data_IF_435622518358
#
_entry.id   IF_435622518358
#
_cell.length_a   1.000
_cell.length_b   1.000
_cell.length_c   1.000
_cell.angle_alpha   90.00
_cell.angle_beta   90.00
_cell.angle_gamma   90.00
#
_symmetry.space_group_name_H-M   'P 1'
#
loop_
_entity.id
_entity.type
_entity.pdbx_description
1 polymer ?
#
# COMPACT_ATOMS: atom_id res chain seq x y z
N UNK A 1 1.09 47.70 -1.41
CA UNK A 1 -0.16 47.38 -1.45
C UNK A 1 -0.41 46.14 -1.37
N UNK A 2 -0.99 45.14 -0.15
CA UNK A 2 -0.75 44.15 0.38
C UNK A 2 -1.96 43.19 -0.58
N UNK A 3 -1.47 42.66 -1.36
CA UNK A 3 -2.50 41.78 -1.81
C UNK A 3 -2.62 40.49 -0.92
N UNK A 4 -3.53 40.01 0.03
CA UNK A 4 -3.94 38.91 1.06
C UNK A 4 -4.30 38.24 0.16
N UNK A 5 -3.32 36.84 -0.05
CA UNK A 5 -4.30 35.24 -0.66
C UNK A 5 -4.90 34.98 0.37
N UNK A 6 -6.62 35.32 0.31
CA UNK A 6 -7.44 34.82 1.32
C UNK A 6 -7.90 33.15 0.80
N UNK A 7 -6.82 32.36 1.85
CA UNK A 7 -7.15 31.07 1.57
C UNK A 7 -8.55 30.75 2.34
N UNK A 8 -9.10 30.51 1.62
CA UNK A 8 -10.33 29.86 1.38
C UNK A 8 -10.21 28.25 1.46
N UNK A 9 -10.61 28.62 2.42
CA UNK A 9 -10.91 26.98 3.61
C UNK A 9 -12.07 26.66 3.40
N UNK A 10 -11.98 25.20 2.17
CA UNK A 10 -13.54 24.79 1.20
C UNK A 10 -13.79 23.69 2.82
N UNK A 11 -14.82 24.01 3.11
CA UNK A 11 -14.99 23.19 4.20
C UNK A 11 -15.60 21.83 3.84
N UNK A 12 -15.46 21.06 3.62
CA UNK A 12 -15.56 19.23 2.92
C UNK A 12 -16.95 19.02 3.82
N UNK A 13 -18.14 18.99 3.12
CA UNK A 13 -19.65 19.26 3.87
C UNK A 13 -19.87 17.37 4.93
N UNK A 14 -18.65 16.49 4.44
CA UNK A 14 -18.95 15.86 5.28
C UNK A 14 -17.29 15.39 5.50
N UNK A 15 -16.69 15.80 6.85
CA UNK A 15 -14.71 15.51 7.24
C UNK A 15 -14.94 14.09 7.07
N UNK A 16 -14.18 13.50 6.72
CA UNK A 16 -13.66 11.98 6.59
C UNK A 16 -13.93 11.48 8.49
N UNK A 17 -14.73 11.49 8.89
CA UNK A 17 -14.92 11.50 10.45
C UNK A 17 -14.58 9.95 10.22
N UNK A 18 -13.73 9.54 10.88
CA UNK A 18 -13.14 7.94 10.77
C UNK A 18 -14.18 7.43 11.80
N UNK A 19 -15.18 6.71 11.10
CA UNK A 19 -16.17 5.37 11.82
C UNK A 19 -15.52 4.65 12.00
N UNK A 20 -15.55 3.63 13.27
CA UNK A 20 -15.46 2.41 13.64
C UNK A 20 -14.89 1.24 12.03
N UNK A 21 -13.88 0.80 12.07
CA UNK A 21 -13.99 -0.37 10.63
C UNK A 21 -14.87 -1.44 11.00
N UNK A 22 -15.33 -2.04 10.09
CA UNK A 22 -15.69 -3.31 9.90
C UNK A 22 -15.66 -4.18 9.07
N UNK A 23 -16.53 -5.15 9.13
CA UNK A 23 -16.21 -6.19 7.99
C UNK A 23 -16.82 -5.67 7.03
N UNK A 24 -17.59 -5.07 6.55
CA UNK A 24 -18.17 -5.24 5.28
C UNK A 24 -17.39 -4.15 4.53
N UNK A 25 -16.25 -3.54 5.34
CA UNK A 25 -15.05 -2.47 4.63
C UNK A 25 -14.10 -3.86 4.05
N UNK A 26 -13.65 -4.85 4.34
CA UNK A 26 -13.19 -5.50 4.07
C UNK A 26 -13.85 -6.25 2.83
N UNK A 27 -15.36 -6.76 2.85
CA UNK A 27 -15.60 -7.37 1.67
C UNK A 27 -15.70 -6.33 0.52
N UNK A 28 -15.60 -4.91 0.75
CA UNK A 28 -15.78 -4.09 -0.35
C UNK A 28 -14.96 -3.97 -0.94
N UNK A 29 -13.42 -4.32 -0.31
CA UNK A 29 -12.04 -4.26 -1.46
C UNK A 29 -12.60 -4.79 -2.57
N UNK A 30 -11.72 -4.05 -3.58
CA UNK A 30 -11.16 -5.23 -4.92
C UNK A 30 -10.56 -6.48 -4.75
N UNK A 31 -10.97 -7.55 -5.59
CA UNK A 31 -10.15 -8.40 -4.94
C UNK A 31 -10.08 -9.09 -6.72
N UNK A 32 -8.46 -9.29 -7.08
CA UNK A 32 -8.04 -9.57 -8.25
C UNK A 32 -7.91 -11.33 -8.66
N UNK A 33 -8.48 -11.94 -7.59
CA UNK A 33 -8.41 -13.62 -7.74
C UNK A 33 -8.99 -14.45 -8.50
N UNK A 34 -9.82 -13.62 -9.51
CA UNK A 34 -10.02 -14.34 -11.07
C UNK A 34 -9.11 -14.17 -11.95
N UNK A 35 -8.23 -12.83 -12.17
CA UNK A 35 -6.91 -12.51 -12.75
C UNK A 35 -5.56 -13.25 -12.57
N UNK A 36 -5.39 -14.24 -11.34
CA UNK A 36 -4.61 -14.59 -11.17
C UNK A 36 -4.18 -16.10 -11.88
N UNK A 37 -2.96 -15.86 -12.44
CA UNK A 37 -2.51 -17.31 -13.01
C UNK A 37 -2.20 -18.45 -12.04
N UNK A 38 -2.81 -19.87 -12.60
CA UNK A 38 -2.80 -20.70 -12.21
C UNK A 38 -1.51 -21.19 -10.79
N UNK A 39 -0.25 -21.08 -11.36
CA UNK A 39 0.98 -20.83 -10.69
C UNK A 39 0.43 -19.94 -9.60
N UNK A 40 -0.18 -18.83 -9.01
CA UNK A 40 -0.18 -17.50 -8.15
C UNK A 40 -1.15 -18.34 -7.45
N UNK A 41 -2.18 -18.62 -7.79
CA UNK A 41 -3.37 -19.58 -7.32
C UNK A 41 -2.85 -20.86 -6.53
N UNK A 42 -1.73 -21.45 -7.04
CA UNK A 42 -1.91 -22.83 -6.29
C UNK A 42 -0.33 -22.58 -4.95
N UNK A 43 0.55 -21.23 -5.40
CA UNK A 43 1.28 -20.59 -4.56
C UNK A 43 0.71 -20.17 -3.30
N UNK A 44 -0.28 -19.24 -3.62
CA UNK A 44 -1.59 -18.67 -2.37
C UNK A 44 -2.12 -19.80 -1.80
N UNK A 45 -2.64 -21.24 -2.52
CA UNK A 45 -3.46 -22.16 -1.69
C UNK A 45 -2.41 -22.75 -0.59
N UNK A 46 -0.96 -22.97 -0.68
CA UNK A 46 -0.27 -23.06 0.49
C UNK A 46 -0.51 -22.56 1.73
N UNK A 47 -1.14 -21.45 1.75
CA UNK A 47 -1.32 -21.11 2.97
C UNK A 47 -2.77 -21.10 3.59
N UNK A 48 -3.70 -21.49 2.74
CA UNK A 48 -5.29 -21.98 2.60
C UNK A 48 -5.38 -22.49 3.83
N UNK A 49 -4.68 -23.29 4.56
CA UNK A 49 -4.80 -23.96 5.74
C UNK A 49 -4.71 -23.34 6.48
N UNK A 50 -3.87 -22.52 6.58
CA UNK A 50 -3.88 -21.50 7.84
C UNK A 50 -4.13 -20.06 8.25
N UNK A 51 -4.55 -20.41 7.18
CA UNK A 51 -5.94 -19.11 6.96
C UNK A 51 -6.98 -19.64 7.45
N UNK A 52 -7.53 -20.30 7.35
CA UNK A 52 -8.89 -21.11 7.60
C UNK A 52 -8.91 -21.33 9.38
N UNK A 53 -7.48 -21.76 10.09
CA UNK A 53 -7.49 -21.74 11.02
C UNK A 53 -7.81 -20.80 12.15
N UNK A 54 -6.90 -19.67 11.26
CA UNK A 54 -7.28 -18.12 11.93
C UNK A 54 -8.59 -17.42 11.92
N UNK A 55 -9.17 -17.85 11.14
CA UNK A 55 -10.99 -17.43 10.81
C UNK A 55 -11.79 -18.31 11.54
N UNK A 56 -11.30 -19.60 11.51
CA UNK A 56 -12.00 -20.30 12.93
C UNK A 56 -11.96 -19.55 14.10
N UNK A 57 -10.65 -19.46 14.75
CA UNK A 57 -10.74 -18.98 15.64
C UNK A 57 -10.63 -17.87 16.25
N UNK A 58 -10.95 -16.93 15.21
CA UNK A 58 -11.77 -15.51 15.55
C UNK A 58 -13.43 -15.62 15.31
N UNK A 59 -13.51 -16.62 14.92
CA UNK A 59 -15.27 -16.86 14.66
C UNK A 59 -15.97 -15.83 13.63
N UNK A 60 -15.05 -15.70 12.56
CA UNK A 60 -15.45 -15.00 11.48
C UNK A 60 -15.78 -15.70 10.66
N UNK A 61 -15.84 -17.71 10.25
CA UNK A 61 -16.75 -18.25 9.57
C UNK A 61 -18.04 -18.22 9.95
N UNK A 62 -18.48 -18.11 10.94
CA UNK A 62 -19.78 -18.50 11.46
C UNK A 62 -20.69 -17.79 10.95
N UNK A 63 -21.77 -18.02 10.37
CA UNK A 63 -22.56 -17.82 8.96
C UNK A 63 -22.35 -17.28 7.98
N UNK A 64 -21.34 -17.60 7.69
CA UNK A 64 -20.50 -17.75 6.23
C UNK A 64 -21.45 -18.25 5.32
N UNK A 65 -22.49 -17.74 4.43
CA UNK A 65 -22.86 -18.01 3.43
C UNK A 65 -22.47 -18.25 2.13
N UNK A 66 -21.44 -19.66 1.81
CA UNK A 66 -20.63 -20.09 0.72
C UNK A 66 -21.55 -20.11 -0.56
N UNK A 67 -23.20 -19.78 -0.90
CA UNK A 67 -23.86 -19.28 -1.55
C UNK A 67 -23.26 -20.67 -3.07
N UNK A 68 -22.83 -21.86 -2.61
CA UNK A 68 -22.17 -22.68 -3.83
C UNK A 68 -21.17 -22.61 -4.65
N UNK A 69 -20.24 -21.14 -4.05
CA UNK A 69 -19.16 -20.94 -4.57
C UNK A 69 -17.68 -22.03 -4.09
N UNK A 70 -18.38 -22.54 -2.54
CA UNK A 70 -17.22 -23.07 -1.80
C UNK A 70 -16.33 -22.61 -1.53
N UNK A 71 -15.86 -22.53 0.00
CA UNK A 71 -15.02 -21.95 1.08
C UNK A 71 -13.82 -21.82 0.22
N UNK A 72 -12.83 -22.45 -0.02
CA UNK A 72 -11.89 -22.35 -0.71
C UNK A 72 -11.89 -21.10 -1.46
N UNK A 73 -12.90 -20.88 -2.44
CA UNK A 73 -13.00 -19.92 -2.93
C UNK A 73 -13.17 -18.44 -2.65
N UNK A 74 -13.90 -18.14 -1.82
CA UNK A 74 -14.09 -17.40 -0.65
C UNK A 74 -12.92 -16.51 -0.04
N UNK A 75 -12.32 -18.12 0.86
CA UNK A 75 -10.93 -17.15 1.74
C UNK A 75 -9.88 -17.00 0.51
N UNK A 76 -9.77 -17.33 -0.62
CA UNK A 76 -8.85 -16.70 -1.58
C UNK A 76 -9.22 -15.89 -2.29
N UNK A 77 -10.76 -15.56 -2.45
CA UNK A 77 -11.36 -13.78 -2.42
C UNK A 77 -10.70 -12.85 -1.35
N UNK A 78 -10.95 -13.21 -0.59
CA UNK A 78 -10.51 -12.70 1.23
C UNK A 78 -8.82 -12.52 0.76
N UNK A 79 -8.42 -13.45 0.58
CA UNK A 79 -6.62 -13.21 0.68
C UNK A 79 -6.71 -11.97 -0.49
N UNK A 80 -6.86 -12.28 -1.27
CA UNK A 80 -6.95 -11.28 -2.75
C UNK A 80 -6.99 -9.68 -2.63
N UNK A 81 -8.19 -9.71 -1.36
CA UNK A 81 -8.60 -7.98 -1.18
C UNK A 81 -7.72 -7.31 -0.80
N UNK A 82 -7.16 -8.44 0.52
CA UNK A 82 -6.19 -7.78 1.57
C UNK A 82 -4.94 -7.40 1.03
N UNK A 83 -4.46 -8.61 -0.09
CA UNK A 83 -3.00 -8.36 -0.43
C UNK A 83 -2.91 -7.02 -1.67
N UNK A 84 -4.32 -6.69 -2.51
CA UNK A 84 -4.42 -5.97 -3.55
C UNK A 84 -4.52 -4.63 -2.80
N UNK A 85 -5.03 -4.60 -1.40
CA UNK A 85 -5.20 -3.58 -1.26
C UNK A 85 -4.35 -2.88 -0.04
N UNK A 86 -3.61 -3.71 0.58
CA UNK A 86 -2.67 -3.58 1.49
C UNK A 86 -1.63 -2.33 1.42
N UNK A 87 -1.57 -1.10 2.39
CA UNK A 87 -0.43 -0.02 2.15
C UNK A 87 0.97 -0.88 3.24
N UNK A 88 2.04 -1.00 3.39
CA UNK A 88 2.79 -1.56 4.08
C UNK A 88 3.24 -0.24 5.30
N UNK A 89 3.25 -0.36 6.91
CA UNK A 89 3.63 0.71 7.39
C UNK A 89 5.25 0.25 7.66
N UNK A 90 5.94 0.78 7.87
CA UNK A 90 7.46 0.80 8.36
C UNK A 90 8.09 1.22 9.60
N UNK A 91 8.66 1.06 10.51
CA UNK A 91 9.40 1.72 11.38
C UNK A 91 10.96 1.62 10.98
N UNK A 92 11.66 3.09 11.58
CA UNK A 92 13.05 3.36 11.74
C UNK A 92 13.30 2.35 12.74
N UNK A 93 14.77 1.97 12.43
CA UNK A 93 15.82 0.81 13.31
C UNK A 93 15.63 1.61 14.79
N UNK A 94 15.25 3.12 14.94
CA UNK A 94 15.97 3.87 15.79
C UNK A 94 15.18 5.05 16.65
N UNK A 95 13.74 4.57 16.14
CA UNK A 95 13.10 5.51 17.02
C UNK A 95 11.68 4.84 17.59
N UNK A 96 11.75 4.86 19.01
CA UNK A 96 10.89 4.18 20.04
C UNK A 96 10.40 5.89 20.20
N UNK A 97 9.10 5.86 19.53
CA UNK A 97 8.54 7.24 19.36
C UNK A 97 7.41 7.04 21.28
N UNK A 98 7.74 7.38 22.06
CA UNK A 98 6.57 7.41 23.29
C UNK A 98 4.73 7.63 23.03
N UNK A 99 4.44 6.55 23.21
CA UNK A 99 3.02 6.12 22.99
C UNK A 99 1.78 7.11 23.18
N UNK A 100 2.52 8.30 23.68
CA UNK A 100 1.56 9.13 25.03
C UNK A 100 0.95 10.52 24.14
N UNK A 101 0.81 10.61 22.67
CA UNK A 101 -0.12 11.75 22.31
C UNK A 101 -1.44 10.99 21.79
N UNK A 102 -2.37 10.98 22.16
CA UNK A 102 -3.67 10.52 22.41
C UNK A 102 -4.31 12.10 22.32
N UNK A 103 -4.65 12.22 20.68
CA UNK A 103 -6.06 13.17 20.55
C UNK A 103 -5.75 14.67 20.52
N UNK A 104 -5.34 14.97 19.61
CA UNK A 104 -5.69 16.37 19.33
C UNK A 104 -4.87 16.53 17.65
N UNK A 105 -5.00 16.25 16.36
CA UNK A 105 -4.33 16.81 15.32
C UNK A 105 -5.12 17.67 14.91
N UNK A 106 -4.84 18.50 15.39
CA UNK A 106 -4.80 20.16 15.38
C UNK A 106 -3.91 20.71 13.90
N UNK A 107 -4.28 20.86 12.58
CA UNK A 107 -4.12 20.80 11.70
C UNK A 107 -3.16 22.22 11.39
N UNK A 108 -1.88 22.41 12.28
CA UNK A 108 -1.15 22.96 12.76
C UNK A 108 -0.10 22.80 11.30
N UNK A 109 0.66 24.08 10.85
CA UNK A 109 1.33 24.28 9.29
C UNK A 109 3.16 23.30 10.11
N UNK A 110 2.92 23.40 11.49
CA UNK A 110 4.25 22.54 11.92
C UNK A 110 4.16 21.07 11.91
N UNK A 111 3.20 20.50 11.88
CA UNK A 111 2.63 19.19 11.95
C UNK A 111 2.66 18.93 10.81
N UNK A 112 2.57 19.08 9.69
CA UNK A 112 3.01 19.29 7.71
C UNK A 112 3.85 19.30 7.42
N UNK A 113 5.12 19.76 8.51
CA UNK A 113 6.31 20.36 8.25
C UNK A 113 6.81 19.20 8.83
N UNK A 114 6.64 18.80 10.35
CA UNK A 114 6.90 17.50 10.89
C UNK A 114 6.57 16.30 9.92
N UNK A 115 5.80 15.72 9.77
CA UNK A 115 5.40 14.79 8.99
C UNK A 115 6.38 14.74 7.56
N UNK A 116 6.27 15.66 7.16
CA UNK A 116 7.05 15.74 5.34
C UNK A 116 8.74 15.30 5.53
N UNK A 117 8.94 15.85 7.13
CA UNK A 117 10.26 15.74 7.14
C UNK A 117 10.66 14.18 7.54
N UNK A 118 9.62 13.38 8.45
CA UNK A 118 9.38 12.24 8.73
C UNK A 118 9.51 11.15 7.84
N UNK A 119 8.86 11.93 6.84
CA UNK A 119 8.54 10.86 5.01
C UNK A 119 9.90 10.87 4.40
N UNK A 120 10.55 11.99 4.81
CA UNK A 120 11.57 11.63 4.01
C UNK A 120 12.87 10.69 4.14
N UNK A 121 12.30 10.76 5.57
CA UNK A 121 13.40 9.77 6.25
C UNK A 121 13.59 8.66 6.41
N UNK A 122 12.00 8.38 6.35
CA UNK A 122 11.30 6.88 6.25
C UNK A 122 11.79 6.81 4.71
N UNK A 123 11.28 7.08 3.59
CA UNK A 123 11.81 6.76 2.34
C UNK A 123 13.36 6.58 2.36
N UNK A 124 14.69 7.42 2.72
CA UNK A 124 15.80 7.46 2.62
C UNK A 124 16.25 6.20 3.28
N UNK A 125 15.22 6.36 4.39
CA UNK A 125 15.82 4.46 5.07
C UNK A 125 15.30 3.42 4.38
N UNK A 126 14.22 3.21 4.00
CA UNK A 126 13.41 2.01 2.87
C UNK A 126 14.43 1.78 1.61
N UNK A 127 15.05 2.71 1.21
CA UNK A 127 16.37 2.91 0.04
C UNK A 127 17.64 1.83 0.36
N UNK A 128 17.94 2.97 1.61
CA UNK A 128 18.91 2.23 2.76
C UNK A 128 18.80 0.79 3.37
N UNK A 129 17.94 0.04 2.95
CA UNK A 129 16.95 -1.15 3.98
C UNK A 129 17.58 -0.95 5.55
N UNK A 130 17.47 0.15 5.79
CA UNK A 130 17.57 0.40 7.43
C UNK A 130 15.61 0.34 8.00
N UNK A 131 14.85 0.46 7.82
CA UNK A 131 13.60 0.08 7.87
C UNK A 131 13.70 -1.20 8.54
N UNK A 132 12.58 -1.69 9.23
CA UNK A 132 11.74 -2.77 9.20
C UNK A 132 10.23 -2.73 9.00
N UNK A 133 9.36 -3.48 8.34
CA UNK A 133 7.74 -3.21 8.34
C UNK A 133 7.25 -3.79 9.58
N UNK A 134 6.78 -2.88 10.14
CA UNK A 134 5.86 -3.08 11.55
C UNK A 134 4.74 -3.18 11.00
N UNK A 135 3.80 -3.32 10.32
CA UNK A 135 2.44 -4.08 9.62
C UNK A 135 2.38 -3.38 8.42
N UNK A 136 0.84 -3.87 7.88
CA UNK A 136 0.12 -3.28 6.72
C UNK A 136 -0.98 -2.58 7.28
N UNK A 137 -1.37 -1.69 6.95
CA UNK A 137 -3.06 -0.78 6.87
C UNK A 137 -3.87 -0.85 5.42
N UNK A 138 -5.25 -0.98 5.54
CA UNK A 138 -6.21 -0.99 4.65
C UNK A 138 -7.02 0.04 5.04
N UNK A 139 -6.49 1.07 3.39
CA UNK A 139 -7.56 2.27 3.70
C UNK A 139 -9.10 1.72 3.14
N UNK A 140 -9.92 3.12 4.13
CA UNK A 140 -11.03 2.59 3.92
C UNK A 140 -11.82 3.79 3.03
N UNK A 141 -11.32 3.98 2.22
CA UNK A 141 -11.78 4.56 0.56
C UNK A 141 -13.20 3.47 0.03
N UNK A 142 -13.95 4.32 0.39
CA UNK A 142 -15.37 4.14 -0.81
C UNK A 142 -15.08 3.54 -2.34
N UNK A 143 -14.25 4.35 -2.41
CA UNK A 143 -13.41 4.13 -3.67
C UNK A 143 -12.62 3.63 -4.22
N UNK A 144 -11.19 2.20 -4.40
CA UNK A 144 -10.10 2.42 -3.90
C UNK A 144 -9.29 3.36 -5.11
N UNK A 145 -8.40 4.12 -4.75
CA UNK A 145 -7.59 4.91 -4.88
C UNK A 145 -6.91 4.76 -6.17
N UNK A 146 -6.95 5.36 -7.19
CA UNK A 146 -6.46 4.90 -8.58
C UNK A 146 -5.33 5.42 -9.12
N UNK A 147 -4.32 4.46 -9.66
CA UNK A 147 -3.22 4.99 -10.06
C UNK A 147 -3.09 5.66 -11.42
N UNK A 148 -2.08 6.67 -11.17
CA UNK A 148 -1.70 7.65 -11.99
C UNK A 148 -0.48 8.27 -12.02
N UNK A 149 0.54 7.78 -13.22
CA UNK A 149 1.87 8.24 -13.22
C UNK A 149 2.16 9.69 -13.12
N UNK A 150 0.99 10.35 -12.82
CA UNK A 150 1.11 11.67 -11.89
C UNK A 150 -0.07 12.12 -11.28
N UNK A 151 0.35 11.49 -9.94
CA UNK A 151 -0.80 11.92 -9.29
C UNK A 151 -1.26 13.08 -8.56
N UNK A 152 -2.22 12.75 -7.78
CA UNK A 152 -3.29 14.03 -7.14
C UNK A 152 -2.86 14.00 -6.05
N UNK A 153 -2.19 12.64 -5.41
CA UNK A 153 -2.19 12.32 -4.07
C UNK A 153 -0.58 11.38 -3.26
N UNK A 154 -0.20 11.73 -2.68
CA UNK A 154 0.79 10.98 -2.26
C UNK A 154 0.82 10.31 -0.91
N UNK A 155 1.06 9.05 -1.11
CA UNK A 155 0.53 8.20 0.69
C UNK A 155 2.34 9.05 1.99
N UNK A 156 2.23 9.41 2.95
CA UNK A 156 2.59 9.59 4.11
C UNK A 156 2.11 8.82 5.08
N UNK A 157 3.39 8.11 5.57
CA UNK A 157 3.59 7.34 6.95
C UNK A 157 4.02 8.50 7.92
N UNK A 158 3.06 8.73 8.91
CA UNK A 158 3.62 9.30 10.21
C UNK A 158 3.46 8.53 11.04
N UNK A 159 3.62 8.08 12.24
CA UNK A 159 3.91 7.21 13.11
C UNK A 159 3.15 5.75 13.16
N UNK A 160 1.62 5.43 13.45
CA UNK A 160 1.18 3.87 12.66
C UNK A 160 0.08 4.69 11.99
N UNK A 161 -0.08 5.58 11.62
CA UNK A 161 -1.07 6.33 10.79
C UNK A 161 -0.54 6.65 9.15
N UNK A 162 -1.01 6.18 7.89
CA UNK A 162 -1.39 6.46 6.64
C UNK A 162 -2.23 7.73 6.06
N UNK A 163 -1.63 8.57 5.91
CA UNK A 163 -2.00 9.51 5.30
C UNK A 163 -1.82 9.61 4.24
N UNK A 164 -2.91 10.83 3.27
CA UNK A 164 -2.65 11.77 1.93
C UNK A 164 -2.43 12.49 1.94
N UNK A 165 -1.11 13.12 0.90
CA UNK A 165 -0.64 14.71 1.06
C UNK A 165 -1.27 14.80 -0.68
N UNK A 166 -1.88 16.22 -0.87
CA UNK A 166 -1.97 16.56 -1.86
C UNK A 166 -1.03 17.23 -2.97
N UNK A 167 -0.56 16.42 -4.16
CA UNK A 167 0.80 17.04 -4.59
C UNK A 167 0.02 18.72 -5.34
N UNK A 168 -1.18 18.54 -5.77
CA UNK A 168 -1.51 19.91 -6.56
C UNK A 168 -3.07 20.06 -6.06
N UNK A 169 -3.26 21.80 -6.18
CA UNK A 169 -4.88 21.86 -5.78
C UNK A 169 -6.01 20.66 -6.65
N UNK A 170 -7.35 20.50 -5.40
CA UNK A 170 -8.07 19.88 -5.84
C UNK A 170 -9.18 20.61 -5.80
N UNK A 171 -9.87 20.38 -6.60
CA UNK A 171 -11.41 20.83 -6.64
C UNK A 171 -12.61 19.74 -6.48
N UNK A 172 -13.70 20.43 -5.92
CA UNK A 172 -14.74 19.29 -5.53
C UNK A 172 -15.39 18.58 -7.06
N UNK A 173 -15.09 17.52 -6.76
CA UNK A 173 -15.48 16.31 -7.74
C UNK A 173 -13.65 15.95 -8.60
N UNK A 174 -12.93 16.33 -8.22
CA UNK A 174 -11.50 15.81 -9.09
C UNK A 174 -11.39 14.19 -7.95
N UNK A 175 -10.89 13.19 -9.19
CA UNK A 175 -10.59 11.90 -8.95
C UNK A 175 -9.37 12.10 -8.01
N UNK A 176 -9.21 11.25 -6.57
CA UNK A 176 -8.10 11.17 -6.37
C UNK A 176 -7.03 9.80 -6.72
N UNK A 177 -5.93 10.16 -7.05
CA UNK A 177 -5.28 9.02 -7.94
C UNK A 177 -3.64 9.23 -6.91
N UNK A 178 -3.16 8.37 -6.72
CA UNK A 178 -1.98 7.64 -6.19
C UNK A 178 -0.77 7.50 -6.96
N UNK A 179 0.30 7.41 -6.86
CA UNK A 179 1.19 5.89 -7.44
C UNK A 179 0.80 4.94 -7.17
N UNK A 180 0.98 3.73 -7.81
CA UNK A 180 1.64 2.41 -7.48
C UNK A 180 2.84 1.96 -7.18
N UNK A 181 3.62 2.71 -8.02
CA UNK A 181 5.00 2.56 -8.01
C UNK A 181 5.92 3.18 -8.33
N UNK A 182 7.29 3.06 -8.15
CA UNK A 182 7.85 3.90 -8.72
C UNK A 182 7.82 4.66 -10.06
N UNK A 183 7.73 5.86 -10.42
CA UNK A 183 7.57 6.47 -11.79
C UNK A 183 8.39 6.73 -12.56
N UNK A 184 9.82 6.67 -11.93
CA UNK A 184 11.07 6.73 -12.44
C UNK A 184 11.95 5.89 -14.16
N UNK A 185 10.75 5.33 -14.59
CA UNK A 185 11.19 4.37 -15.23
C UNK A 185 10.47 4.93 -16.92
N UNK A 186 10.47 4.18 -18.25
CA UNK A 186 9.86 4.57 -19.05
C UNK A 186 9.13 3.50 -19.40
N UNK A 187 7.62 4.60 -19.97
CA UNK A 187 6.56 4.61 -20.64
C UNK A 187 6.10 2.82 -20.37
N UNK A 188 7.11 2.05 -21.26
CA UNK A 188 6.84 0.50 -21.66
C UNK A 188 7.18 -0.33 -20.08
N UNK A 189 8.20 0.13 -19.49
CA UNK A 189 8.19 -0.28 -18.48
C UNK A 189 7.40 -0.32 -17.12
N UNK A 190 6.75 1.19 -16.95
CA UNK A 190 5.76 1.22 -16.00
C UNK A 190 3.88 0.64 -16.85
N UNK A 191 3.81 0.57 -17.89
CA UNK A 191 2.25 -0.41 -18.26
C UNK A 191 3.03 -1.44 -18.00
N UNK A 192 3.98 -1.85 -18.30
CA UNK A 192 4.55 -4.09 -18.32
C UNK A 192 4.23 -4.20 -16.78
N UNK A 193 4.54 -3.66 -15.72
CA UNK A 193 4.40 -3.45 -14.53
C UNK A 193 3.11 -3.53 -13.96
N UNK A 194 2.04 -2.36 -14.57
CA UNK A 194 1.02 -2.32 -13.83
C UNK A 194 -0.10 -3.16 -14.51
N UNK A 195 0.51 -3.59 -15.93
CA UNK A 195 -0.77 -4.84 -16.44
C UNK A 195 -0.17 -6.03 -15.82
N UNK A 196 1.17 -6.54 -15.30
CA UNK A 196 1.82 -7.60 -14.53
C UNK A 196 0.76 -8.03 -13.07
N UNK A 197 1.19 -6.75 -12.82
CA UNK A 197 1.10 -6.61 -11.29
C UNK A 197 -0.52 -6.12 -10.64
N UNK A 198 -1.19 -5.29 -11.57
CA UNK A 198 -2.63 -4.98 -11.74
C UNK A 198 -3.60 -5.03 -12.75
N UNK A 199 -3.17 -5.96 -13.62
CA UNK A 199 -4.01 -5.95 -14.58
C UNK A 199 -4.68 -5.29 -15.55
N UNK A 200 -4.28 -4.01 -15.52
CA UNK A 200 -4.61 -2.92 -16.60
C UNK A 200 -3.50 -2.12 -17.18
N UNK A 201 -4.05 -1.59 -18.23
CA UNK A 201 -3.14 -0.50 -19.08
C UNK A 201 -3.18 0.89 -18.40
N UNK A 202 -2.51 1.71 -17.90
CA UNK A 202 -2.44 3.23 -17.68
C UNK A 202 -2.86 4.09 -18.71
N UNK A 203 -3.57 4.50 -18.79
CA UNK A 203 -4.35 5.53 -19.56
C UNK A 203 -4.22 7.12 -19.19
N UNK A 204 -3.36 7.82 -17.64
CA UNK A 204 -3.32 9.04 -17.20
C UNK A 204 -2.71 9.88 -17.89
N UNK A 205 -3.00 11.29 -17.80
CA UNK A 205 -2.41 11.99 -18.66
C UNK A 205 -0.91 12.43 -19.11
N UNK A 206 0.16 11.62 -18.29
CA UNK A 206 1.45 11.38 -18.87
C UNK A 206 1.35 10.44 -19.49
N UNK A 207 0.83 9.15 -19.67
CA UNK A 207 0.87 8.01 -20.30
C UNK A 207 0.78 8.54 -21.46
N UNK A 208 -0.80 8.96 -21.88
CA UNK A 208 -1.15 9.55 -23.11
C UNK A 208 0.23 10.31 -24.05
N UNK A 209 0.45 11.31 -22.94
CA UNK A 209 1.22 12.40 -23.93
C UNK A 209 2.68 11.54 -24.18
N UNK A 210 3.45 10.69 -23.51
CA UNK A 210 4.74 10.15 -23.55
C UNK A 210 4.20 9.10 -24.88
N UNK A 211 3.04 8.44 -24.96
CA UNK A 211 3.08 7.51 -25.99
C UNK A 211 2.30 8.03 -27.64
N UNK A 212 2.29 9.68 -27.55
CA UNK A 212 1.97 10.37 -29.02
C UNK A 212 3.11 10.92 -29.28
N UNK A 213 4.13 10.73 -28.24
CA UNK A 213 5.89 11.53 -28.48
C UNK A 213 6.67 10.24 -29.02
N UNK A 214 7.55 11.13 -30.20
CA UNK A 214 8.19 9.99 -30.81
C UNK A 214 9.60 9.40 -30.17
N UNK A 215 9.83 8.00 -29.84
CA UNK A 215 10.64 7.58 -29.19
C UNK A 215 11.91 8.70 -29.18
N UNK A 216 12.85 8.82 -28.49
CA UNK A 216 13.89 9.58 -28.55
C UNK A 216 14.59 8.53 -27.95
N UNK A 217 15.83 8.26 -28.68
CA UNK A 217 17.09 7.41 -28.81
C UNK A 217 17.58 7.03 -26.84
N UNK A 218 17.50 8.04 -26.27
CA UNK A 218 17.96 8.02 -24.68
C UNK A 218 17.06 7.05 -24.26
N UNK A 219 15.90 6.33 -25.04
CA UNK A 219 14.97 5.53 -23.78
C UNK A 219 15.34 3.95 -23.97
N UNK A 220 16.61 3.92 -24.59
CA UNK A 220 17.51 2.11 -24.26
C UNK A 220 17.98 2.43 -23.35
N UNK A 221 17.53 2.34 -22.27
CA UNK A 221 18.30 2.29 -20.75
C UNK A 221 17.51 0.44 -20.77
N UNK A 222 18.44 -0.46 -20.99
CA UNK A 222 18.02 -1.86 -21.20
C UNK A 222 18.19 -1.68 -19.57
N UNK A 223 17.52 -1.99 -18.78
CA UNK A 223 17.25 -2.37 -17.27
C UNK A 223 17.52 -4.09 -17.29
N UNK A 224 18.59 -4.46 -17.52
CA UNK A 224 18.97 -5.66 -17.28
C UNK A 224 18.16 -6.23 -15.99
N UNK A 225 17.52 -7.17 -15.80
CA UNK A 225 17.05 -8.16 -15.03
C UNK A 225 17.30 -8.01 -13.90
N UNK A 226 17.13 -7.05 -12.73
CA UNK A 226 17.83 -6.83 -11.29
C UNK A 226 16.26 -7.11 -10.34
N UNK A 227 15.08 -6.45 -10.83
CA UNK A 227 13.74 -6.19 -10.07
C UNK A 227 12.92 -7.58 -9.99
N UNK A 228 13.95 -8.60 -10.56
CA UNK A 228 13.52 -10.04 -10.15
C UNK A 228 13.30 -10.88 -8.73
N UNK A 229 13.73 -9.74 -7.61
CA UNK A 229 13.70 -9.63 -6.09
C UNK A 229 12.30 -9.68 -5.83
N UNK A 230 11.23 -9.85 -6.38
CA UNK A 230 9.96 -9.97 -5.43
C UNK A 230 10.85 -10.27 -3.79
N UNK A 231 10.40 -9.45 -3.16
CA UNK A 231 10.88 -9.59 -1.74
C UNK A 231 9.72 -10.91 -1.24
N UNK A 232 10.09 -12.10 -1.86
CA UNK A 232 9.56 -13.28 -1.07
C UNK A 232 10.40 -13.18 0.18
N UNK A 233 9.73 -13.12 1.40
CA UNK A 233 10.30 -13.43 2.56
C UNK A 233 10.79 -14.86 2.13
N UNK A 234 11.96 -15.06 1.97
CA UNK A 234 12.44 -16.28 2.33
C UNK A 234 12.55 -16.62 4.18
N UNK A 235 12.06 -17.46 4.39
CA UNK A 235 12.03 -18.15 5.81
C UNK A 235 13.03 -18.43 6.22
N UNK A 236 13.48 -18.14 7.86
CA UNK A 236 15.11 -17.98 8.38
C UNK A 236 15.29 -19.22 8.17
N UNK A 237 16.45 -18.94 8.14
CA UNK A 237 17.59 -20.37 8.35
C UNK A 237 18.00 -20.84 9.63
N UNK A 238 17.37 -22.25 9.67
CA UNK A 238 17.62 -22.50 11.31
C UNK A 238 19.44 -22.59 11.63
N UNK A 239 19.95 -21.97 11.69
CA UNK A 239 21.23 -22.03 12.63
C UNK A 239 21.26 -23.59 13.63
N UNK A 240 21.91 -24.13 13.37
CA UNK A 240 21.77 -25.75 14.24
C UNK A 240 22.79 -24.99 15.80
N UNK A 241 21.79 -24.98 16.51
CA UNK A 241 22.33 -24.95 18.33
C UNK A 241 23.62 -25.78 18.38
N UNK A 242 25.02 -25.66 18.18
CA UNK A 242 26.31 -26.39 18.79
C UNK A 242 25.76 -26.27 20.80
N UNK A 243 25.90 -27.31 20.97
CA UNK A 243 25.74 -27.99 21.94
C UNK A 243 27.16 -27.57 22.91
N UNK A 244 26.99 -26.71 23.54
CA UNK A 244 28.19 -26.68 24.98
C UNK A 244 27.54 -26.17 25.87
N UNK A 245 27.81 -27.64 26.88
CA UNK A 245 26.87 -27.27 28.59
C UNK A 245 28.36 -26.80 29.18
N UNK A 246 27.78 -26.52 30.32
CA UNK A 246 28.41 -25.93 31.69
C UNK A 246 27.29 -25.75 32.38
N UNK A 247 26.38 -26.66 33.41
CA UNK A 247 27.21 -26.77 34.68
C UNK A 247 27.38 -25.45 35.66
N UNK A 248 26.51 -24.68 36.27
CA UNK A 248 27.29 -24.80 37.67
C UNK A 248 25.56 -24.51 38.75
N UNK A 249 25.95 -25.32 39.52
CA UNK A 249 24.95 -25.25 40.75
C UNK A 249 23.58 -24.87 41.06
#
# INVERSE_FOLDING_TARGET
MANGADSVTVEIEEPLVPRVPNWQDVLNLQSHYGAWSDEAKKEWKKCLALVLSALEESSLLEGFDDSGEGLENVVMHLVSRIESNGFGLWALKRQRVDASLQDDVDRSSELISEISLQNEAVNDAVESGEVFGTGACIGRFNSPLKHSCDPSCEPVQYQDHLMFKTRRRIEKGDELTISYMDTNMPLTNRRSLLQQDYFFDCQCVRCVMESSSKPNQRDKVSFTKSHAKKQKAQPPKKKKAEAAGNVYE
#
